data_IF_126318138187
#
_entry.id   IF_126318138187
#
_cell.length_a   1.000
_cell.length_b   1.000
_cell.length_c   1.000
_cell.angle_alpha   90.00
_cell.angle_beta   90.00
_cell.angle_gamma   90.00
#
_symmetry.space_group_name_H-M   'P 1'
#
loop_
_entity.id
_entity.type
_entity.pdbx_description
1 polymer ?
#
# COMPACT_ATOMS: atom_id res chain seq x y z
N UNK A 1 22.26 -4.38 -15.56
CA UNK A 1 21.40 -3.39 -15.71
C UNK A 1 21.45 -3.01 -14.34
N UNK A 2 22.17 -1.26 -14.81
CA UNK A 2 21.81 -0.54 -13.42
C UNK A 2 20.66 0.64 -13.52
N UNK A 3 19.65 0.98 -12.69
CA UNK A 3 18.56 1.28 -12.54
C UNK A 3 18.33 2.37 -11.52
N UNK A 4 18.48 3.33 -12.16
CA UNK A 4 18.04 4.56 -11.45
C UNK A 4 17.22 4.74 -11.06
N UNK A 5 16.73 4.97 -9.93
CA UNK A 5 15.34 4.90 -8.82
C UNK A 5 15.56 6.52 -8.53
N UNK A 6 14.25 7.02 -8.79
CA UNK A 6 13.77 8.59 -8.70
C UNK A 6 12.39 8.84 -7.74
N UNK A 7 12.61 8.92 -6.55
CA UNK A 7 11.21 9.24 -5.60
C UNK A 7 11.16 10.40 -4.93
N UNK A 8 10.07 11.24 -4.45
CA UNK A 8 9.96 11.77 -3.45
C UNK A 8 9.54 11.15 -1.95
N UNK A 9 9.28 10.02 -2.10
CA UNK A 9 9.00 8.72 -0.77
C UNK A 9 10.36 7.81 -0.57
N UNK A 10 10.60 8.24 0.55
CA UNK A 10 11.72 7.71 1.12
C UNK A 10 12.37 8.04 2.39
N UNK A 11 12.78 7.22 3.53
CA UNK A 11 12.84 7.51 4.99
C UNK A 11 13.68 8.44 5.33
N UNK A 12 13.54 9.77 6.04
CA UNK A 12 14.24 10.29 6.52
C UNK A 12 14.57 10.57 8.23
N UNK A 13 15.65 11.15 8.88
CA UNK A 13 15.97 11.20 9.86
C UNK A 13 14.43 12.05 10.41
N UNK A 14 13.94 12.95 9.98
CA UNK A 14 12.51 13.75 10.13
C UNK A 14 11.32 12.67 10.09
N UNK A 15 11.70 12.13 9.13
CA UNK A 15 10.49 10.84 8.80
C UNK A 15 10.62 10.06 8.35
N UNK A 16 10.82 8.77 9.27
CA UNK A 16 11.58 7.52 8.97
C UNK A 16 10.48 6.44 8.22
N UNK A 17 9.52 6.99 8.88
CA UNK A 17 8.26 5.67 7.80
C UNK A 17 7.89 6.23 6.54
N UNK A 18 8.12 7.22 6.17
CA UNK A 18 7.89 7.95 4.64
C UNK A 18 8.51 6.98 3.71
N UNK A 19 7.55 6.56 2.85
CA UNK A 19 8.51 5.36 1.93
C UNK A 19 9.12 4.53 2.30
N UNK A 20 8.26 3.77 3.01
CA UNK A 20 8.91 2.27 3.30
C UNK A 20 8.93 1.58 2.48
N UNK A 21 7.79 1.73 1.49
CA UNK A 21 7.30 0.29 0.35
C UNK A 21 8.25 0.49 -0.54
N UNK A 22 8.89 2.50 -1.35
CA UNK A 22 10.00 2.18 -2.00
C UNK A 22 10.78 2.01 -1.81
N UNK A 23 11.20 1.79 -0.56
CA UNK A 23 12.95 0.96 -0.07
C UNK A 23 12.73 -0.46 -0.31
N UNK A 24 11.80 -1.03 0.39
CA UNK A 24 11.69 -2.07 -0.24
C UNK A 24 11.31 -2.83 -1.36
N UNK A 25 10.86 -1.95 -2.44
CA UNK A 25 10.58 -2.26 -3.75
C UNK A 25 11.92 -1.83 -4.25
N UNK A 26 12.72 -1.12 -4.49
CA UNK A 26 14.08 -0.86 -4.72
C UNK A 26 15.41 -1.71 -4.16
N UNK A 27 14.70 -2.51 -2.99
CA UNK A 27 15.75 -3.43 -2.38
C UNK A 27 15.50 -4.50 -3.68
N UNK A 28 14.20 -5.21 -3.58
CA UNK A 28 13.67 -5.90 -3.65
C UNK A 28 14.26 -6.32 -5.45
N UNK A 29 14.27 -5.35 -6.25
CA UNK A 29 14.62 -4.85 -7.83
C UNK A 29 16.71 -4.92 -7.46
N UNK A 30 17.17 -4.88 -6.46
CA UNK A 30 18.33 -5.25 -6.27
C UNK A 30 18.61 -6.75 -6.08
N UNK A 31 17.85 -7.16 -5.38
CA UNK A 31 18.02 -8.60 -4.73
C UNK A 31 17.69 -9.10 -6.27
N UNK A 32 16.60 -8.69 -7.29
CA UNK A 32 16.88 -9.55 -8.48
C UNK A 32 17.80 -9.27 -9.52
N UNK A 33 18.82 -8.78 -9.13
CA UNK A 33 20.03 -9.09 -9.66
C UNK A 33 20.30 -7.75 -10.61
N UNK A 34 19.59 -6.33 -10.12
CA UNK A 34 20.10 -4.95 -11.11
C UNK A 34 20.75 -4.68 -9.99
N UNK A 35 21.61 -3.30 -10.51
CA UNK A 35 22.24 -2.39 -9.60
C UNK A 35 21.52 -1.19 -9.40
N UNK A 36 21.54 -1.12 -8.25
CA UNK A 36 20.46 -0.17 -7.81
C UNK A 36 20.97 1.11 -7.15
N UNK A 37 21.00 2.15 -7.25
CA UNK A 37 20.63 3.49 -6.75
C UNK A 37 19.83 4.59 -6.54
N UNK A 38 19.38 5.65 -6.15
CA UNK A 38 18.39 6.11 -5.26
C UNK A 38 18.43 7.60 -5.82
N UNK A 39 17.56 8.26 -6.28
CA UNK A 39 17.79 9.59 -5.93
C UNK A 39 16.69 10.31 -5.33
N UNK A 40 17.13 11.03 -3.98
CA UNK A 40 15.86 11.40 -3.42
C UNK A 40 15.58 12.70 -3.42
N UNK A 41 14.22 12.76 -4.27
CA UNK A 41 13.72 14.88 -4.46
C UNK A 41 13.05 14.82 -3.27
N UNK A 42 13.91 15.23 -2.33
CA UNK A 42 13.66 15.45 -0.34
C UNK A 42 12.66 16.41 -0.41
N UNK A 43 11.66 17.11 0.06
CA UNK A 43 10.50 17.77 0.33
C UNK A 43 11.09 18.67 1.65
N UNK A 44 10.90 19.42 1.53
CA UNK A 44 11.87 20.93 2.76
C UNK A 44 11.22 20.09 4.09
N UNK A 45 9.96 19.89 4.28
CA UNK A 45 9.65 19.15 5.90
C UNK A 45 10.30 17.76 6.17
N UNK A 46 10.67 17.32 5.05
CA UNK A 46 11.61 15.86 5.77
C UNK A 46 13.25 15.85 4.96
N UNK A 47 13.31 17.13 4.78
CA UNK A 47 15.07 17.16 4.55
C UNK A 47 15.45 17.75 5.90
N UNK A 48 16.30 16.41 6.45
CA UNK A 48 17.55 16.59 7.13
C UNK A 48 18.93 17.21 7.03
N UNK A 49 18.84 18.01 5.81
CA UNK A 49 20.17 18.00 5.31
C UNK A 49 21.33 17.14 4.77
N UNK A 50 20.87 15.51 4.88
CA UNK A 50 21.74 14.79 4.30
C UNK A 50 21.54 14.70 2.77
N UNK A 51 22.70 14.64 1.88
CA UNK A 51 22.97 14.48 0.35
C UNK A 51 23.35 13.30 0.07
N UNK A 52 24.00 12.58 0.70
CA UNK A 52 24.30 11.50 0.55
C UNK A 52 24.55 10.41 1.60
N UNK A 53 23.70 9.67 1.72
CA UNK A 53 23.46 8.10 2.42
C UNK A 53 23.57 6.68 1.85
N UNK A 54 23.77 6.01 2.91
CA UNK A 54 23.70 4.35 2.22
C UNK A 54 22.26 3.86 2.94
N UNK A 55 21.11 3.08 2.03
CA UNK A 55 19.80 2.67 2.93
C UNK A 55 19.85 1.37 2.23
N UNK A 56 20.32 0.31 3.62
CA UNK A 56 20.19 -1.34 2.55
C UNK A 56 21.29 -1.36 1.98
N UNK A 57 22.31 -0.89 1.85
CA UNK A 57 23.58 -1.03 0.57
C UNK A 57 23.23 -0.51 -0.78
N UNK A 58 22.22 0.25 -0.86
CA UNK A 58 22.01 1.18 -1.51
C UNK A 58 22.63 2.66 -1.45
N UNK A 59 23.24 3.21 -2.47
CA UNK A 59 23.63 4.64 -2.40
C UNK A 59 22.52 5.42 -3.08
N UNK A 60 22.16 6.54 -1.95
CA UNK A 60 21.27 7.23 -1.99
C UNK A 60 21.64 9.13 -1.94
N UNK A 61 20.97 9.49 -3.39
CA UNK A 61 21.46 10.74 -3.60
C UNK A 61 20.53 11.63 -3.37
N UNK A 62 20.30 12.52 -2.28
CA UNK A 62 19.21 13.87 -1.81
C UNK A 62 19.17 15.40 -2.79
N UNK A 63 18.22 15.41 -3.24
CA UNK A 63 18.10 16.53 -3.89
C UNK A 63 16.72 16.94 -3.11
N UNK A 64 17.08 18.83 -2.72
CA UNK A 64 15.69 19.03 -2.09
C UNK A 64 14.76 19.56 -3.19
N UNK A 65 13.18 19.18 -2.99
CA UNK A 65 12.20 19.42 -4.12
C UNK A 65 11.47 19.99 -3.63
N UNK A 66 10.63 21.15 -3.43
CA UNK A 66 9.03 21.77 -3.22
C UNK A 66 8.17 21.53 -4.31
N UNK A 67 7.43 20.46 -4.40
CA UNK A 67 6.92 20.12 -5.86
C UNK A 67 5.73 21.18 -6.25
N UNK A 68 5.15 22.02 -5.12
CA UNK A 68 4.31 23.56 -5.47
C UNK A 68 4.97 24.25 -5.74
N UNK A 69 6.45 23.99 -5.56
CA UNK A 69 7.14 25.51 -6.36
C UNK A 69 7.90 25.12 -8.00
N UNK A 70 7.62 26.15 -8.98
CA UNK A 70 8.04 25.96 -10.32
C UNK A 70 9.30 26.23 -10.39
N UNK A 71 10.24 27.00 -9.43
CA UNK A 71 11.42 27.45 -9.61
C UNK A 71 12.38 26.03 -8.94
N UNK A 72 11.86 25.39 -7.60
CA UNK A 72 12.20 24.76 -7.27
C UNK A 72 12.10 23.32 -7.94
N UNK A 73 11.22 23.10 -8.63
CA UNK A 73 11.33 21.45 -9.53
C UNK A 73 12.16 21.61 -10.81
N UNK A 74 12.57 23.10 -11.19
CA UNK A 74 12.88 23.45 -12.56
C UNK A 74 15.00 23.40 -11.92
N UNK A 75 15.32 23.57 -10.66
CA UNK A 75 16.56 23.90 -9.73
C UNK A 75 16.69 22.01 -9.91
N UNK A 76 15.61 21.25 -9.35
CA UNK A 76 15.27 19.56 -9.21
C UNK A 76 15.91 19.35 -10.34
N UNK A 77 15.55 19.50 -11.54
CA UNK A 77 15.56 18.59 -13.04
C UNK A 77 17.07 19.27 -13.43
N UNK A 78 17.67 20.48 -13.22
CA UNK A 78 18.96 20.62 -13.52
C UNK A 78 19.88 20.34 -12.35
N UNK A 79 19.86 19.53 -11.65
CA UNK A 79 20.59 18.62 -10.58
C UNK A 79 20.44 17.16 -11.10
N UNK A 80 19.00 16.72 -11.19
CA UNK A 80 19.01 15.17 -11.54
C UNK A 80 19.32 15.09 -13.39
N UNK A 81 19.45 15.77 -13.92
CA UNK A 81 20.07 15.20 -14.92
C UNK A 81 21.58 14.77 -15.10
N UNK A 82 22.38 15.42 -14.59
CA UNK A 82 23.82 14.72 -14.61
C UNK A 82 23.77 13.79 -13.70
N UNK A 83 22.70 13.90 -12.94
CA UNK A 83 23.01 12.71 -11.65
C UNK A 83 22.02 11.35 -12.63
N UNK A 84 21.71 11.37 -13.40
CA UNK A 84 21.01 10.45 -14.38
C UNK A 84 21.82 9.37 -15.07
N UNK A 85 23.10 10.44 -15.55
CA UNK A 85 24.72 9.72 -16.08
C UNK A 85 24.73 7.95 -15.48
N UNK A 86 24.86 7.25 -16.67
CA UNK A 86 25.08 5.88 -16.20
C UNK A 86 24.35 4.86 -15.61
N UNK A 87 23.20 5.72 -16.00
CA UNK A 87 22.02 4.37 -15.55
C UNK A 87 21.73 3.44 -17.22
N UNK A 88 21.17 2.74 -16.99
CA UNK A 88 20.49 1.91 -18.20
C UNK A 88 19.24 1.82 -17.81
N UNK A 89 18.26 2.35 -17.13
CA UNK A 89 17.14 2.52 -16.94
C UNK A 89 16.61 3.63 -15.90
N UNK A 90 15.53 4.57 -15.97
CA UNK A 90 14.63 5.32 -15.01
C UNK A 90 13.45 4.59 -14.53
N UNK A 91 13.77 4.47 -13.26
CA UNK A 91 12.28 3.88 -12.63
C UNK A 91 11.92 5.40 -11.79
N UNK A 92 10.57 6.16 -11.56
CA UNK A 92 10.85 6.88 -11.20
C UNK A 92 9.52 6.13 -9.99
N UNK A 93 9.16 6.92 -9.07
CA UNK A 93 8.00 6.29 -7.96
C UNK A 93 7.24 7.56 -7.16
N UNK A 94 6.16 7.38 -7.27
CA UNK A 94 5.14 8.76 -7.10
C UNK A 94 4.71 10.04 -7.81
N UNK A 95 3.77 10.36 -7.81
CA UNK A 95 3.28 10.87 -8.62
C UNK A 95 4.16 12.79 -8.56
N UNK A 96 4.68 13.31 -8.09
CA UNK A 96 5.85 14.27 -7.59
C UNK A 96 6.99 14.14 -8.54
N UNK A 97 7.21 12.95 -8.57
CA UNK A 97 8.55 12.63 -9.42
C UNK A 97 8.01 12.94 -11.23
N UNK A 98 7.05 13.25 -11.38
CA UNK A 98 6.65 13.55 -12.85
C UNK A 98 7.09 14.70 -13.08
N UNK A 99 7.17 15.68 -12.18
CA UNK A 99 7.16 17.31 -12.48
C UNK A 99 8.41 17.68 -13.39
N UNK A 100 9.68 17.17 -12.47
CA UNK A 100 11.41 17.65 -12.92
C UNK A 100 11.44 16.38 -14.12
N UNK A 101 11.05 15.43 -14.29
CA UNK A 101 11.06 14.18 -15.45
C UNK A 101 10.24 14.72 -16.79
N UNK A 102 9.49 14.90 -16.68
CA UNK A 102 8.25 15.88 -17.66
C UNK A 102 9.05 16.56 -18.07
N UNK A 103 9.51 17.59 -17.22
CA UNK A 103 10.43 18.70 -17.80
C UNK A 103 11.85 18.46 -18.59
N UNK A 104 12.70 17.66 -18.26
CA UNK A 104 13.37 17.12 -18.45
C UNK A 104 13.08 16.63 -19.84
N UNK A 105 11.84 15.83 -20.21
CA UNK A 105 11.57 15.43 -21.24
C UNK A 105 11.18 15.32 -22.52
N UNK A 106 10.32 16.68 -22.22
CA UNK A 106 10.04 18.31 -23.01
C UNK A 106 11.57 18.49 -23.46
N UNK A 107 12.62 18.66 -22.71
CA UNK A 107 13.52 19.21 -22.87
C UNK A 107 14.44 18.71 -23.90
N UNK A 108 14.13 17.33 -24.33
CA UNK A 108 14.76 16.12 -24.61
C UNK A 108 16.04 15.64 -24.35
N UNK A 109 15.83 16.27 -23.01
CA UNK A 109 17.47 15.61 -21.87
C UNK A 109 17.42 14.51 -21.19
N UNK A 110 15.84 13.81 -21.31
CA UNK A 110 15.51 12.86 -20.64
C UNK A 110 15.74 11.22 -22.55
N UNK A 111 16.84 11.03 -22.35
CA UNK A 111 16.44 9.71 -22.98
C UNK A 111 17.05 8.04 -22.68
N UNK A 112 16.79 7.99 -21.51
CA UNK A 112 16.64 7.00 -21.05
C UNK A 112 15.28 6.31 -20.58
N UNK A 113 15.31 4.83 -21.08
CA UNK A 113 14.40 3.96 -21.07
C UNK A 113 13.75 4.51 -19.49
N UNK A 114 12.56 4.58 -19.21
CA UNK A 114 11.43 5.22 -18.25
C UNK A 114 10.35 4.24 -17.94
N UNK A 115 10.59 3.49 -16.70
CA UNK A 115 9.64 2.87 -16.20
C UNK A 115 8.84 3.52 -14.59
N UNK A 116 7.52 4.37 -14.69
CA UNK A 116 6.96 4.99 -13.78
C UNK A 116 6.07 3.68 -12.77
N UNK A 117 6.19 3.69 -11.28
CA UNK A 117 5.43 3.24 -10.38
C UNK A 117 4.37 4.13 -9.49
N UNK A 118 3.37 4.12 -9.61
CA UNK A 118 2.31 4.41 -9.15
C UNK A 118 1.74 3.87 -7.97
N UNK A 119 1.31 4.47 -6.74
CA UNK A 119 0.69 3.94 -5.27
C UNK A 119 -0.17 5.46 -5.08
N UNK A 120 -0.38 6.42 -5.91
CA UNK A 120 -1.36 7.45 -5.25
C UNK A 120 -2.94 6.99 -5.40
N UNK A 121 -3.24 6.93 -4.36
CA UNK A 121 -4.93 6.64 -3.51
C UNK A 121 -5.82 8.46 -4.35
N UNK A 122 -5.26 9.36 -4.89
CA UNK A 122 -6.11 10.36 -5.42
C UNK A 122 -6.48 9.90 -6.70
N UNK A 123 -6.05 9.10 -7.55
CA UNK A 123 -6.80 8.80 -8.90
C UNK A 123 -8.27 7.68 -8.48
N UNK A 124 -7.66 7.33 -7.35
CA UNK A 124 -9.24 5.82 -7.40
C UNK A 124 -9.79 6.53 -6.85
N UNK A 125 -10.13 7.45 -5.62
CA UNK A 125 -10.64 8.56 -4.55
C UNK A 125 -10.44 10.01 -4.92
N UNK A 126 -11.19 10.44 -5.85
CA UNK A 126 -10.78 11.91 -6.67
C UNK A 126 -11.59 12.12 -5.45
N UNK A 127 -12.97 12.39 -4.72
CA UNK A 127 -13.67 12.66 -4.03
C UNK A 127 -12.63 12.99 -2.37
N UNK A 128 -11.55 12.26 -2.23
CA UNK A 128 -10.68 12.86 -1.58
C UNK A 128 -10.26 14.32 -1.38
N UNK A 129 -10.01 14.65 -2.63
CA UNK A 129 -9.25 15.39 -2.89
C UNK A 129 -9.44 16.98 -3.05
N UNK A 130 -8.76 18.21 -2.92
CA UNK A 130 -9.28 19.53 -2.34
C UNK A 130 -9.59 19.45 -4.21
N UNK A 131 -10.24 20.88 -4.27
CA UNK A 131 -11.19 21.18 -4.97
C UNK A 131 -10.04 21.57 -6.50
N UNK A 132 -8.81 22.19 -6.15
CA UNK A 132 -7.25 22.20 -7.05
C UNK A 132 -6.51 20.89 -7.03
N UNK A 133 -6.47 20.02 -6.46
CA UNK A 133 -6.03 19.04 -6.94
C UNK A 133 -7.04 17.68 -7.88
N UNK A 134 -8.36 18.13 -7.74
CA UNK A 134 -8.84 17.40 -8.83
C UNK A 134 -9.26 17.94 -10.28
N UNK A 135 -8.87 19.24 -10.02
CA UNK A 135 -8.80 20.04 -11.42
C UNK A 135 -7.66 19.95 -11.84
N UNK A 136 -6.35 19.57 -11.24
CA UNK A 136 -5.01 19.19 -11.64
C UNK A 136 -4.90 17.84 -12.63
N UNK A 137 -5.63 16.94 -12.36
CA UNK A 137 -6.06 15.56 -12.80
C UNK A 137 -5.46 16.22 -14.51
N UNK A 138 -6.09 16.35 -15.53
CA UNK A 138 -5.83 16.14 -16.36
C UNK A 138 -3.60 16.52 -16.96
N UNK A 139 -3.84 17.38 -15.92
CA UNK A 139 -2.17 17.67 -15.96
C UNK A 139 -1.08 16.72 -15.42
N UNK A 140 -1.76 15.85 -14.32
CA UNK A 140 -1.41 14.46 -13.29
C UNK A 140 -1.41 13.46 -15.07
N UNK A 141 -2.45 13.78 -15.71
CA UNK A 141 -2.29 12.79 -17.05
C UNK A 141 -1.37 12.66 -18.10
N UNK A 142 -0.94 13.98 -18.08
CA UNK A 142 0.08 14.21 -19.24
C UNK A 142 1.25 13.80 -18.50
N UNK A 143 1.46 14.12 -17.50
CA UNK A 143 2.83 13.47 -17.17
C UNK A 143 2.64 11.99 -17.18
N UNK A 144 1.61 11.39 -16.53
CA UNK A 144 1.95 10.15 -16.46
C UNK A 144 1.93 9.48 -17.90
N UNK A 145 1.76 9.88 -19.17
CA UNK A 145 1.96 9.42 -20.58
C UNK A 145 2.98 9.48 -21.19
N UNK A 146 3.89 10.29 -20.35
CA UNK A 146 5.60 10.26 -20.77
C UNK A 146 6.34 9.37 -20.27
N UNK A 147 5.85 8.46 -19.34
CA UNK A 147 7.09 6.99 -18.92
C UNK A 147 6.33 5.77 -20.28
N UNK A 148 7.56 5.60 -20.63
CA UNK A 148 7.48 4.56 -21.97
C UNK A 148 6.63 3.40 -20.77
N UNK A 149 6.52 2.76 -19.76
CA UNK A 149 5.41 1.47 -19.26
C UNK A 149 5.65 2.79 -17.83
N UNK A 150 3.98 3.00 -17.48
CA UNK A 150 3.56 2.82 -16.13
C UNK A 150 3.32 1.10 -15.69
N UNK A 151 3.79 0.93 -14.16
CA UNK A 151 2.87 0.45 -13.62
C UNK A 151 1.90 0.67 -12.06
N UNK A 152 1.21 0.20 -11.88
CA UNK A 152 0.45 0.40 -11.19
C UNK A 152 0.29 -1.10 -9.85
N UNK A 153 -0.42 -0.77 -8.48
CA UNK A 153 -0.06 -1.61 -7.39
C UNK A 153 -1.23 -2.91 -7.52
N UNK A 154 -2.04 -2.66 -8.35
CA UNK A 154 -3.11 -3.70 -8.74
C UNK A 154 -4.18 -3.11 -10.03
N UNK A 155 -5.15 -3.73 -10.47
CA UNK A 155 -5.88 -3.26 -11.47
C UNK A 155 -7.13 -2.25 -10.97
N UNK A 156 -7.00 -2.59 -9.55
CA UNK A 156 -8.41 -0.98 -9.25
C UNK A 156 -7.88 0.11 -9.52
N UNK A 157 -6.47 0.23 -9.43
CA UNK A 157 -5.90 1.60 -9.80
C UNK A 157 -4.92 1.81 -11.36
N UNK A 158 -4.99 0.50 -11.70
CA UNK A 158 -4.55 0.62 -13.31
C UNK A 158 -5.42 1.27 -14.39
N UNK A 159 -6.78 0.51 -13.84
CA UNK A 159 -8.04 0.91 -14.97
C UNK A 159 -8.11 2.61 -14.87
N UNK A 160 -7.81 3.84 -13.97
CA UNK A 160 -7.95 4.97 -13.97
C UNK A 160 -6.70 5.78 -14.83
N UNK A 161 -5.46 5.00 -14.71
CA UNK A 161 -3.86 5.09 -14.50
C UNK A 161 -3.76 5.20 -16.18
N UNK A 162 -5.05 3.40 -16.85
CA UNK A 162 -4.93 2.88 -18.20
C UNK A 162 -6.04 4.38 -19.34
N UNK A 163 -6.98 4.80 -18.52
CA UNK A 163 -7.52 5.95 -19.02
C UNK A 163 -6.88 7.28 -19.30
N UNK A 164 -5.83 7.55 -18.07
CA UNK A 164 -5.03 8.83 -19.00
C UNK A 164 -3.98 8.72 -19.77
N UNK A 165 -3.64 7.31 -19.66
CA UNK A 165 -2.45 7.30 -20.42
C UNK A 165 -2.85 6.48 -22.37
N UNK A 166 -4.43 6.61 -22.53
CA UNK A 166 -5.26 6.35 -23.42
C UNK A 166 -4.33 5.30 -24.73
N UNK A 167 -4.16 3.83 -23.46
CA UNK A 167 -3.70 2.65 -24.67
C UNK A 167 -1.97 2.72 -23.94
N UNK A 168 -1.22 3.34 -23.76
CA UNK A 168 -0.18 3.04 -23.68
C UNK A 168 0.27 1.94 -22.70
N UNK A 169 1.52 1.70 -22.78
CA UNK A 169 1.63 0.52 -21.72
C UNK A 169 1.58 0.72 -20.00
N UNK A 170 0.75 -0.28 -20.02
CA UNK A 170 0.18 -0.18 -18.17
C UNK A 170 0.51 -1.55 -17.63
N UNK A 171 1.16 -1.74 -16.76
CA UNK A 171 1.47 -3.18 -16.33
C UNK A 171 0.76 -3.04 -14.61
N UNK A 172 0.33 -4.27 -14.19
CA UNK A 172 0.25 -4.69 -12.70
C UNK A 172 1.78 -4.99 -12.25
N UNK A 173 2.09 -4.37 -10.99
CA UNK A 173 3.00 -5.26 -10.17
C UNK A 173 2.93 -4.49 -8.44
N UNK A 174 2.09 -5.72 -7.75
CA UNK A 174 1.67 -5.41 -6.41
C UNK A 174 2.56 -4.96 -5.29
N UNK A 175 2.01 -4.49 -4.21
CA UNK A 175 2.97 -3.99 -3.10
C UNK A 175 3.30 -5.60 -2.43
N UNK A 176 4.50 -5.57 -2.20
CA UNK A 176 5.49 -6.25 -1.57
C UNK A 176 4.66 -6.81 -0.12
N UNK A 177 4.21 -8.35 0.10
CA UNK A 177 3.92 -9.00 1.04
C UNK A 177 4.63 -10.27 1.10
N UNK A 178 5.15 -10.60 2.48
CA UNK A 178 6.29 -11.29 2.91
C UNK A 178 5.17 -12.67 3.01
N UNK A 179 5.68 -13.72 2.54
CA UNK A 179 4.69 -15.12 3.21
C UNK A 179 5.22 -14.82 4.58
N UNK A 180 4.62 -15.96 5.63
CA UNK A 180 5.27 -16.19 7.11
C UNK A 180 5.91 -17.41 6.69
N UNK A 181 7.02 -17.57 7.39
CA UNK A 181 7.48 -19.04 7.60
C UNK A 181 6.67 -20.12 8.66
N UNK A 182 6.40 -19.66 9.19
CA UNK A 182 4.85 -20.71 9.87
C UNK A 182 3.96 -19.73 10.31
N UNK A 183 2.77 -20.23 10.48
CA UNK A 183 1.55 -19.60 11.03
C UNK A 183 1.00 -20.72 12.06
N UNK A 184 0.39 -19.77 12.84
CA UNK A 184 -0.13 -20.48 14.12
C UNK A 184 -1.71 -20.37 13.82
N UNK A 185 -2.42 -21.88 13.92
CA UNK A 185 -3.67 -21.39 14.44
C UNK A 185 -3.93 -20.33 15.13
N UNK A 186 -5.48 -19.91 14.67
CA UNK A 186 -6.41 -19.01 15.45
C UNK A 186 -6.18 -19.26 17.26
N UNK A 187 -6.30 -18.85 18.26
CA UNK A 187 -6.69 -19.16 19.59
C UNK A 187 -8.18 -19.31 19.73
N UNK A 188 -8.70 -18.86 18.95
CA UNK A 188 -10.05 -18.87 19.53
C UNK A 188 -10.97 -20.10 18.62
N UNK A 189 -10.55 -21.36 17.74
CA UNK A 189 -10.48 -22.31 17.34
C UNK A 189 -11.82 -22.48 17.30
N UNK A 190 -12.60 -23.62 17.08
CA UNK A 190 -13.91 -24.09 17.67
C UNK A 190 -14.48 -24.44 18.69
N UNK A 191 -13.53 -24.59 19.74
CA UNK A 191 -13.86 -24.54 21.10
C UNK A 191 -13.46 -23.63 22.36
N UNK A 192 -13.25 -21.99 21.82
CA UNK A 192 -13.06 -20.70 22.63
C UNK A 192 -14.75 -20.13 22.62
N UNK A 193 -15.22 -19.98 21.72
CA UNK A 193 -16.39 -19.02 21.94
C UNK A 193 -16.51 -18.08 21.77
N UNK A 194 -15.25 -17.44 21.48
CA UNK A 194 -15.57 -15.76 21.35
C UNK A 194 -14.87 -15.64 19.34
N UNK A 195 -15.27 -14.50 19.08
CA UNK A 195 -14.43 -14.32 17.73
C UNK A 195 -13.70 -12.80 18.39
N UNK A 196 -11.96 -13.31 17.80
CA UNK A 196 -10.94 -12.03 18.39
C UNK A 196 -10.54 -11.32 16.46
N UNK A 197 -11.35 -10.78 16.75
CA UNK A 197 -11.52 -9.50 15.40
C UNK A 197 -9.91 -8.37 15.22
N UNK A 198 -9.60 -8.28 14.09
CA UNK A 198 -8.30 -7.35 14.09
C UNK A 198 -8.70 -6.28 13.07
N UNK A 199 -7.94 -4.86 12.74
CA UNK A 199 -7.79 -4.39 12.01
C UNK A 199 -6.19 -3.72 11.97
N UNK A 200 -5.57 -3.29 10.96
CA UNK A 200 -4.49 -2.70 10.89
C UNK A 200 -4.51 -1.85 9.87
N UNK A 201 -4.00 -0.31 10.10
CA UNK A 201 -3.60 0.62 10.08
C UNK A 201 -4.02 1.71 10.32
N UNK A 202 -3.79 3.22 9.95
CA UNK A 202 -4.05 4.02 9.89
C UNK A 202 -5.44 4.25 10.61
N UNK A 203 -6.19 5.14 11.43
CA UNK A 203 -7.48 5.37 11.89
C UNK A 203 -8.18 6.63 11.49
N UNK A 204 -8.24 6.37 10.32
CA UNK A 204 -8.60 7.17 9.53
C UNK A 204 -10.14 6.88 8.58
N UNK A 205 -10.69 7.95 8.18
CA UNK A 205 -12.42 8.40 7.56
C UNK A 205 -11.82 7.29 6.61
N UNK A 206 -11.34 6.72 5.48
CA UNK A 206 -10.99 6.43 4.91
C UNK A 206 -10.72 4.38 4.54
N UNK A 207 -10.30 4.69 5.89
CA UNK A 207 -10.28 3.25 6.39
C UNK A 207 -11.68 2.67 7.72
N UNK A 208 -12.18 3.52 7.89
CA UNK A 208 -13.52 3.10 8.78
C UNK A 208 -13.32 2.51 9.93
N UNK A 209 -12.72 3.08 10.71
CA UNK A 209 -12.98 2.31 12.21
C UNK A 209 -13.58 2.56 12.97
N UNK A 210 -14.68 3.21 12.84
CA UNK A 210 -15.84 3.68 13.54
C UNK A 210 -17.05 2.13 13.13
N UNK A 211 -16.75 1.86 11.46
CA UNK A 211 -17.69 0.45 11.62
C UNK A 211 -17.46 -1.06 12.13
N UNK A 212 -16.11 -1.02 12.67
CA UNK A 212 -15.54 -2.17 13.22
C UNK A 212 -16.35 -1.69 14.46
N UNK A 213 -16.44 -0.74 14.83
CA UNK A 213 -17.17 -0.63 15.91
C UNK A 213 -18.85 -0.65 16.24
N UNK A 214 -19.17 -0.47 15.21
CA UNK A 214 -21.03 -0.66 14.77
C UNK A 214 -20.72 -2.38 14.98
N UNK A 215 -19.79 -2.93 14.21
CA UNK A 215 -19.64 -4.68 14.14
C UNK A 215 -19.62 -5.30 15.34
N UNK A 216 -18.67 -4.48 16.01
CA UNK A 216 -18.62 -5.68 17.88
C UNK A 216 -19.92 -4.95 18.51
N UNK A 217 -20.62 -4.04 18.37
CA UNK A 217 -21.94 -3.58 19.11
C UNK A 217 -22.72 -4.90 18.65
N UNK A 218 -22.65 -5.14 17.36
CA UNK A 218 -24.20 -5.84 16.42
C UNK A 218 -23.87 -7.03 17.58
N UNK A 219 -22.65 -7.78 17.33
CA UNK A 219 -22.19 -8.94 17.60
C UNK A 219 -22.36 -8.92 18.81
N UNK A 220 -22.50 -8.09 19.80
CA UNK A 220 -22.87 -8.03 21.30
C UNK A 220 -23.73 -7.95 21.65
N UNK A 221 -24.86 -7.36 20.90
CA UNK A 221 -25.94 -7.27 20.86
C UNK A 221 -26.70 -8.54 20.62
N UNK A 222 -26.52 -9.19 20.14
CA UNK A 222 -26.44 -11.32 19.37
C UNK A 222 -26.50 -11.86 20.65
N UNK A 223 -25.56 -11.52 21.46
CA UNK A 223 -24.89 -12.18 22.65
C UNK A 223 -24.09 -12.98 21.82
N UNK A 224 -23.32 -13.06 20.74
CA UNK A 224 -22.41 -13.20 20.28
C UNK A 224 -20.63 -12.76 20.85
N UNK A 225 -20.06 -13.58 21.84
CA UNK A 225 -18.86 -13.30 22.26
C UNK A 225 -17.76 -12.77 21.52
N UNK A 226 -17.54 -11.80 21.33
CA UNK A 226 -16.43 -11.03 20.48
C UNK A 226 -15.65 -10.10 20.80
N UNK A 227 -14.19 -9.51 20.46
CA UNK A 227 -13.66 -8.75 20.68
C UNK A 227 -12.81 -8.06 19.62
N UNK A 228 -12.48 -6.67 19.71
CA UNK A 228 -11.63 -5.77 18.14
C UNK A 228 -10.20 -5.10 18.80
N UNK A 229 -9.31 -5.24 17.99
CA UNK A 229 -8.17 -4.96 17.96
C UNK A 229 -7.95 -3.70 17.25
N UNK A 230 -7.56 -2.96 17.32
CA UNK A 230 -7.03 -1.45 16.68
C UNK A 230 -5.33 -1.62 16.57
N UNK A 231 -5.22 -1.75 15.75
CA UNK A 231 -3.56 -1.39 15.35
C UNK A 231 -3.22 -0.22 14.32
N UNK A 232 -2.76 0.60 15.07
CA UNK A 232 -2.47 1.76 14.34
C UNK A 232 -2.79 2.98 15.07
N UNK A 233 -2.73 4.31 14.45
CA UNK A 233 -2.88 5.73 15.28
C UNK A 233 -3.29 6.23 13.88
N UNK A 234 -4.17 7.48 14.30
CA UNK A 234 -4.66 8.57 13.47
C UNK A 234 -6.05 9.49 14.12
N UNK A 235 -5.83 10.59 13.22
CA UNK A 235 -7.14 11.16 13.92
C UNK A 235 -8.31 10.96 14.95
N UNK A 236 -8.88 9.41 14.29
CA UNK A 236 -9.61 9.36 14.71
C UNK A 236 -9.63 8.70 15.87
N UNK A 237 -8.44 8.37 16.65
CA UNK A 237 -8.47 8.08 18.24
C UNK A 237 -9.13 8.68 18.98
N UNK A 238 -9.31 9.96 18.96
CA UNK A 238 -9.83 10.20 20.36
C UNK A 238 -11.51 10.12 19.78
N UNK A 239 -12.22 9.90 18.71
CA UNK A 239 -13.73 9.98 18.30
C UNK A 239 -13.60 7.95 18.99
N UNK A 240 -13.29 7.14 18.48
CA UNK A 240 -13.26 5.90 19.05
C UNK A 240 -12.94 5.91 20.50
N UNK A 241 -12.30 6.87 21.25
CA UNK A 241 -11.98 6.37 22.82
C UNK A 241 -13.35 7.11 23.64
N UNK A 242 -13.54 7.94 23.08
CA UNK A 242 -15.30 8.65 23.14
C UNK A 242 -16.08 7.99 23.08
N UNK A 243 -16.36 6.99 21.83
CA UNK A 243 -17.77 6.50 22.06
C UNK A 243 -17.38 4.78 23.25
N UNK A 244 -16.32 4.60 23.22
CA UNK A 244 -15.89 3.45 23.93
C UNK A 244 -16.13 3.65 25.48
N UNK A 245 -15.58 4.96 25.93
CA UNK A 245 -15.99 5.65 27.13
C UNK A 245 -18.26 6.03 27.35
N UNK A 246 -18.60 5.91 26.02
CA UNK A 246 -19.74 6.51 26.27
C UNK A 246 -20.76 4.70 26.69
N UNK A 247 -19.89 3.49 25.65
CA UNK A 247 -20.43 2.23 25.89
C UNK A 247 -19.19 1.32 27.26
N UNK A 248 -19.76 1.43 28.17
CA UNK A 248 -18.82 0.16 28.99
C UNK A 248 -18.22 -1.31 28.15
N UNK A 249 -19.62 -1.46 27.64
CA UNK A 249 -19.55 -2.68 27.34
C UNK A 249 -18.59 -2.87 26.00
N UNK A 250 -18.42 -2.10 24.93
CA UNK A 250 -17.51 -1.73 23.76
C UNK A 250 -16.37 -2.10 24.21
N UNK A 251 -16.04 -0.96 25.20
CA UNK A 251 -14.90 -0.36 25.98
C UNK A 251 -14.05 -1.97 26.81
N UNK A 252 -15.03 -2.61 27.38
CA UNK A 252 -14.13 -3.90 27.68
C UNK A 252 -13.51 -4.77 26.58
N UNK A 253 -14.38 -4.84 25.37
CA UNK A 253 -13.97 -5.42 24.41
C UNK A 253 -12.96 -4.94 23.20
N UNK A 254 -12.36 -3.69 23.62
CA UNK A 254 -11.74 -3.45 22.31
C UNK A 254 -10.49 -3.16 23.31
N UNK A 255 -9.52 -2.91 22.30
CA UNK A 255 -8.20 -2.31 22.30
C UNK A 255 -7.30 -1.60 21.42
N UNK A 256 -6.64 -0.59 21.83
CA UNK A 256 -6.12 0.76 20.81
C UNK A 256 -4.39 0.15 20.77
N UNK A 257 -3.77 -0.70 20.22
CA UNK A 257 -2.54 -0.75 20.69
C UNK A 257 -1.59 0.37 20.38
N UNK A 258 -2.08 1.01 19.30
CA UNK A 258 -1.39 2.21 18.79
C UNK A 258 -0.39 1.78 17.84
N UNK A 259 0.62 2.34 17.24
CA UNK A 259 1.59 1.96 16.06
C UNK A 259 2.95 0.86 15.94
N UNK A 260 2.10 -0.04 16.03
CA UNK A 260 3.10 -1.43 15.93
C UNK A 260 4.49 -1.00 14.78
N UNK A 261 5.38 -2.08 15.16
CA UNK A 261 6.58 -2.39 14.11
C UNK A 261 5.94 -3.42 13.48
N UNK A 262 6.66 -4.11 12.40
CA UNK A 262 6.12 -5.33 11.83
C UNK A 262 6.14 -6.60 12.66
N UNK A 263 6.70 -6.87 13.51
CA UNK A 263 6.83 -8.03 14.63
C UNK A 263 5.54 -7.98 15.57
N UNK A 264 5.58 -6.45 16.29
CA UNK A 264 4.25 -6.72 16.57
C UNK A 264 2.75 -6.67 16.02
N UNK A 265 3.03 -6.30 15.10
CA UNK A 265 1.75 -6.40 13.70
C UNK A 265 1.42 -8.26 13.54
N UNK A 266 2.04 -8.61 13.42
CA UNK A 266 2.45 -10.40 13.26
C UNK A 266 1.79 -10.86 14.29
N UNK A 267 2.54 -10.24 15.38
CA UNK A 267 1.86 -10.94 16.61
C UNK A 267 0.51 -10.47 17.31
N UNK A 268 -0.24 -9.41 16.90
CA UNK A 268 -1.74 -9.25 16.52
C UNK A 268 -2.25 -9.92 15.84
N UNK A 269 -1.84 -10.48 14.74
CA UNK A 269 -2.56 -10.78 13.86
C UNK A 269 -2.54 -12.28 14.20
N UNK A 270 -1.81 -12.99 14.41
CA UNK A 270 -1.39 -14.12 15.02
C UNK A 270 -2.53 -14.63 16.06
N UNK A 271 -2.79 -13.57 17.13
CA UNK A 271 -4.29 -13.39 18.39
C UNK A 271 -5.57 -13.51 17.62
N UNK A 272 -5.48 -12.98 16.57
CA UNK A 272 -6.99 -12.78 16.07
C UNK A 272 -7.63 -14.17 15.46
N UNK A 273 -8.70 -13.95 15.34
CA UNK A 273 -9.30 -15.26 14.51
C UNK A 273 -9.61 -14.84 12.85
N UNK A 274 -10.12 -13.31 12.91
CA UNK A 274 -10.34 -12.64 12.10
C UNK A 274 -10.15 -11.08 11.43
N UNK A 275 -9.37 -10.83 10.21
CA UNK A 275 -9.31 -9.32 10.00
C UNK A 275 -10.70 -8.72 9.41
N UNK A 276 -10.91 -7.61 9.78
CA UNK A 276 -12.23 -7.09 9.20
C UNK A 276 -11.35 -5.56 8.96
N UNK A 277 -12.05 -5.28 7.53
CA UNK A 277 -11.43 -4.20 7.31
C UNK A 277 -12.52 -3.50 6.17
N UNK A 278 -13.40 -2.72 6.90
CA UNK A 278 -14.42 -1.77 6.11
C UNK A 278 -14.26 -0.72 5.50
N UNK A 279 -13.24 -0.69 4.30
CA UNK A 279 -12.43 0.17 3.80
C UNK A 279 -13.33 0.87 3.05
N UNK A 280 -13.42 2.68 3.01
CA UNK A 280 -14.08 3.28 1.57
C UNK A 280 -13.09 2.95 0.50
N UNK A 281 -11.74 2.45 0.91
CA UNK A 281 -10.91 2.86 -0.53
C UNK A 281 -9.68 2.53 -0.09
N UNK A 282 -8.64 1.09 -0.27
CA UNK A 282 -7.39 1.30 -0.83
C UNK A 282 -7.16 0.61 -1.88
N UNK A 283 -5.65 1.14 -2.62
CA UNK A 283 -5.18 0.57 -3.77
C UNK A 283 -5.31 -0.85 -3.60
N UNK A 284 -4.41 -1.41 -3.01
CA UNK A 284 -4.02 -2.94 -2.75
C UNK A 284 -4.30 -3.50 -1.30
N UNK A 285 -4.73 -2.34 -0.54
CA UNK A 285 -4.83 -2.99 1.09
C UNK A 285 -3.78 -4.49 1.59
N UNK A 286 -2.31 -3.70 1.83
CA UNK A 286 -1.03 -4.63 2.25
C UNK A 286 -1.76 -4.89 3.33
N UNK A 287 -2.23 -4.94 4.59
CA UNK A 287 -2.51 -5.20 6.04
C UNK A 287 -4.03 -6.72 5.54
N UNK A 288 -4.31 -6.25 4.72
CA UNK A 288 -5.47 -7.36 4.41
C UNK A 288 -4.38 -8.76 3.84
N UNK A 289 -3.63 -8.60 2.96
CA UNK A 289 -3.03 -9.84 2.03
C UNK A 289 -1.50 -10.18 3.62
N UNK A 290 -1.06 -9.11 4.61
CA UNK A 290 -0.32 -9.68 5.62
C UNK A 290 -1.58 -10.16 6.50
N UNK A 291 -2.86 -10.53 6.95
CA UNK A 291 -3.49 -10.80 7.42
C UNK A 291 -3.85 -12.72 6.80
N UNK A 292 -3.85 -12.40 5.51
CA UNK A 292 -3.96 -14.11 4.65
C UNK A 292 -2.66 -14.17 5.01
N UNK A 293 -1.55 -14.02 4.61
CA UNK A 293 -0.41 -14.65 4.81
C UNK A 293 0.17 -14.88 6.12
N UNK A 294 -0.47 -14.27 7.51
CA UNK A 294 -0.66 -15.02 8.84
C UNK A 294 -1.59 -15.85 9.00
N UNK A 295 -2.34 -16.54 7.70
CA UNK A 295 -3.39 -17.49 7.69
C UNK A 295 -4.02 -17.14 8.51
N UNK A 296 -4.96 -15.94 8.56
CA UNK A 296 -5.82 -15.53 9.43
C UNK A 296 -6.93 -15.00 8.49
N UNK A 297 -8.30 -14.84 8.19
CA UNK A 297 -9.71 -14.77 7.13
C UNK A 297 -9.77 -13.49 7.55
N UNK A 298 -10.49 -12.87 5.90
CA UNK A 298 -10.52 -11.62 6.09
C UNK A 298 -11.88 -10.92 5.83
N UNK A 299 -12.36 -9.95 6.22
CA UNK A 299 -13.77 -9.39 5.83
C UNK A 299 -13.85 -8.14 5.16
N UNK A 300 -13.57 -7.67 4.38
CA UNK A 300 -13.51 -6.61 3.75
C UNK A 300 -14.23 -5.83 2.92
N UNK A 301 -13.97 -4.40 2.48
CA UNK A 301 -15.24 -3.99 1.29
C UNK A 301 -14.93 -4.09 -0.06
N UNK A 302 -15.72 -4.45 -1.08
CA UNK A 302 -15.64 -4.15 -1.90
C UNK A 302 -14.63 -2.67 -3.08
N UNK A 303 -14.45 -1.85 -2.22
CA UNK A 303 -13.72 -0.37 -2.44
C UNK A 303 -12.34 -0.73 -2.56
N UNK A 304 -11.66 -1.57 -3.42
CA UNK A 304 -10.27 -1.17 -4.19
C UNK A 304 -9.48 -2.51 -4.12
N UNK A 305 -8.58 -2.68 -4.35
CA UNK A 305 -7.70 -3.53 -4.98
C UNK A 305 -7.95 -5.28 -4.31
N UNK A 306 -7.92 -5.39 -3.01
CA UNK A 306 -8.47 -6.22 -2.56
C UNK A 306 -8.92 -7.18 -2.78
N UNK A 307 -10.29 -6.60 -3.45
CA UNK A 307 -10.81 -7.91 -4.15
C UNK A 307 -9.95 -8.88 -5.59
N UNK A 308 -8.96 -8.65 -5.95
CA UNK A 308 -8.23 -9.47 -6.85
C UNK A 308 -7.56 -10.21 -6.13
N UNK A 309 -7.73 -10.43 -5.06
CA UNK A 309 -7.01 -11.63 -4.18
C UNK A 309 -7.49 -12.02 -2.95
N UNK A 310 -8.59 -11.27 -2.23
CA UNK A 310 -9.77 -12.12 -1.83
C UNK A 310 -10.59 -12.78 -2.17
N UNK A 311 -10.78 -14.07 -2.16
CA UNK A 311 -11.52 -14.83 -2.42
C UNK A 311 -12.69 -15.60 -1.25
N UNK A 312 -13.46 -16.23 -2.02
CA UNK A 312 -14.18 -17.35 -1.06
C UNK A 312 -13.12 -18.05 0.30
N UNK A 313 -11.61 -18.84 -0.26
CA UNK A 313 -11.51 -19.87 0.18
C UNK A 313 -9.81 -18.53 1.10
N UNK A 314 -10.12 -17.81 1.36
CA UNK A 314 -9.44 -16.63 2.35
C UNK A 314 -10.21 -15.76 3.02
N UNK A 315 -11.25 -15.51 2.32
CA UNK A 315 -12.29 -14.68 3.03
C UNK A 315 -13.91 -14.25 2.88
N UNK A 316 -14.45 -12.93 2.74
CA UNK A 316 -15.32 -12.22 2.30
C UNK A 316 -15.30 -11.37 1.77
N UNK A 317 -15.83 -10.63 0.42
CA UNK A 317 -16.23 -9.26 0.28
C UNK A 317 -17.57 -8.92 0.54
N UNK A 318 -17.34 -7.73 1.08
CA UNK A 318 -18.91 -7.10 1.34
C UNK A 318 -18.82 -5.86 0.56
N UNK A 319 -20.57 -5.69 -0.66
CA UNK A 319 -20.38 -4.39 -0.97
C UNK A 319 -20.10 -2.75 0.34
N UNK A 320 -19.39 -2.05 -0.41
CA UNK A 320 -19.11 -1.15 0.17
C UNK A 320 -20.77 -0.17 0.29
N UNK A 321 -20.77 0.20 1.86
CA UNK A 321 -22.12 0.68 2.26
C UNK A 321 -22.72 -0.25 2.86
N UNK A 322 -22.35 -1.99 3.11
CA UNK A 322 -23.03 -2.55 3.64
C UNK A 322 -23.37 -2.61 5.34
N UNK A 323 -24.72 -2.84 6.12
CA UNK A 323 -24.93 -2.32 7.14
C UNK A 323 -24.32 -3.24 8.60
N UNK A 324 -23.61 -2.55 9.75
CA UNK A 324 -22.78 -3.54 10.60
C UNK A 324 -23.74 -5.02 10.91
N UNK A 325 -25.21 -5.54 10.67
CA UNK A 325 -25.63 -6.51 10.17
C UNK A 325 -25.17 -7.18 9.37
N UNK A 326 -24.65 -6.90 8.53
CA UNK A 326 -24.14 -7.79 7.14
C UNK A 326 -23.22 -8.20 7.68
N UNK A 327 -22.19 -6.75 8.10
CA UNK A 327 -20.73 -7.33 8.83
C UNK A 327 -20.83 -8.27 9.75
N UNK A 328 -21.34 -8.10 10.66
CA UNK A 328 -21.35 -9.18 11.53
C UNK A 328 -21.26 -10.88 11.36
N UNK A 329 -22.48 -10.84 9.93
CA UNK A 329 -23.51 -11.95 9.93
C UNK A 329 -22.00 -12.29 8.81
N UNK A 330 -21.32 -11.81 8.19
CA UNK A 330 -19.61 -11.58 7.13
C UNK A 330 -18.81 -12.44 8.05
N UNK A 331 -18.92 -11.94 9.39
CA UNK A 331 -17.46 -12.37 10.24
C UNK A 331 -17.90 -13.29 10.65
N UNK A 332 -19.44 -13.74 10.98
CA UNK A 332 -19.77 -15.31 11.81
C UNK A 332 -19.33 -16.67 10.42
N UNK A 333 -19.70 -16.14 9.55
CA UNK A 333 -20.13 -17.15 8.92
C UNK A 333 -18.40 -17.18 8.27
N UNK A 334 -17.57 -16.52 7.59
CA UNK A 334 -16.51 -16.45 7.62
C UNK A 334 -15.76 -17.19 8.30
N UNK A 335 -15.76 -17.07 9.93
CA UNK A 335 -14.88 -17.74 10.63
C UNK A 335 -15.36 -19.54 10.60
N UNK A 336 -16.57 -19.45 10.55
CA UNK A 336 -17.14 -20.61 10.81
C UNK A 336 -16.72 -21.51 9.43
N UNK A 337 -17.02 -20.92 8.52
CA UNK A 337 -16.68 -21.65 7.07
C UNK A 337 -14.85 -21.82 6.81
N UNK A 338 -14.32 -21.17 7.25
CA UNK A 338 -12.72 -21.17 6.85
C UNK A 338 -11.93 -21.68 8.14
N UNK A 339 -12.49 -21.88 9.20
CA UNK A 339 -11.82 -22.84 10.44
C UNK A 339 -11.53 -23.98 10.20
N UNK A 340 -12.28 -24.78 9.46
CA UNK A 340 -11.50 -25.84 8.96
C UNK A 340 -10.75 -26.27 7.98
N UNK A 341 -10.60 -25.17 7.60
CA UNK A 341 -8.92 -25.65 6.85
C UNK A 341 -7.74 -25.11 7.42
N UNK A 342 -7.49 -24.67 8.12
CA UNK A 342 -6.77 -24.52 8.89
C UNK A 342 -5.91 -23.30 8.29
N UNK A 343 -5.08 -22.56 9.63
CA UNK A 343 -4.27 -21.30 9.17
C UNK A 343 -3.49 -21.41 8.01
N UNK A 344 -2.86 -22.56 7.99
CA UNK A 344 -1.38 -22.77 6.47
C UNK A 344 -2.18 -22.54 5.33
N UNK A 345 -3.56 -23.29 4.85
CA UNK A 345 -4.20 -23.42 4.13
C UNK A 345 -4.72 -22.24 3.49
N UNK A 346 -5.29 -20.66 4.33
CA UNK A 346 -5.60 -19.98 4.42
C UNK A 346 -4.53 -18.90 3.81
N UNK A 347 -3.30 -18.91 4.38
CA UNK A 347 -2.32 -18.41 4.05
C UNK A 347 -1.61 -19.13 2.50
N UNK A 348 -1.78 -20.34 2.60
CA UNK A 348 -1.23 -20.71 1.06
C UNK A 348 -1.97 -20.07 -0.27
N UNK A 349 -3.22 -19.57 0.11
CA UNK A 349 -4.45 -18.95 -0.87
C UNK A 349 -3.61 -17.79 -1.44
N UNK A 350 -2.85 -17.04 -1.17
CA UNK A 350 -2.11 -15.73 -1.83
C UNK A 350 -0.37 -16.47 -1.85
N UNK A 351 0.00 -17.71 -1.00
CA UNK A 351 1.28 -18.06 -0.97
C UNK A 351 2.39 -17.36 -1.19
N UNK A 352 3.33 -17.31 -1.95
CA UNK A 352 4.29 -15.73 -1.93
C UNK A 352 4.24 -15.18 -3.45
N UNK A 353 2.98 -15.16 -3.64
CA UNK A 353 2.06 -14.63 -5.27
C UNK A 353 2.92 -12.92 -5.22
N UNK A 354 3.04 -12.57 -3.91
CA UNK A 354 3.46 -10.77 -3.51
C UNK A 354 4.77 -10.43 -2.68
N UNK A 355 5.89 -12.04 -2.48
CA UNK A 355 6.84 -11.87 -1.73
C UNK A 355 7.95 -10.92 -3.08
N UNK A 356 8.53 -10.01 -2.44
CA UNK A 356 9.83 -9.62 -2.52
C UNK A 356 10.49 -10.03 -3.53
N UNK A 357 10.76 -11.10 -3.83
CA UNK A 357 11.52 -12.43 -4.81
C UNK A 357 10.47 -11.99 -6.00
N UNK A 358 9.08 -12.50 -5.80
CA UNK A 358 8.24 -12.02 -6.80
C UNK A 358 8.46 -10.65 -7.76
N UNK A 359 7.65 -10.27 -6.64
CA UNK A 359 7.75 -8.05 -7.12
C UNK A 359 9.03 -8.19 -7.92
N UNK A 360 10.45 -8.38 -7.32
CA UNK A 360 11.63 -7.48 -7.88
C UNK A 360 11.75 -8.31 -8.83
N UNK A 361 11.22 -9.84 -9.12
CA UNK A 361 11.72 -10.40 -11.04
C UNK A 361 10.88 -9.72 -11.88
N UNK A 362 9.39 -9.17 -11.48
CA UNK A 362 8.51 -8.49 -12.36
C UNK A 362 9.24 -7.43 -12.82
N UNK A 363 9.42 -6.47 -11.49
CA UNK A 363 10.36 -5.31 -12.20
C UNK A 363 11.42 -5.33 -13.09
N UNK A 364 12.29 -6.40 -12.78
CA UNK A 364 13.24 -6.78 -13.85
C UNK A 364 13.13 -7.48 -15.34
N UNK A 365 11.74 -8.03 -15.10
CA UNK A 365 11.50 -8.08 -16.93
C UNK A 365 10.91 -6.84 -17.33
N UNK A 366 10.33 -6.11 -16.93
CA UNK A 366 9.73 -5.14 -16.93
C UNK A 366 10.94 -4.15 -17.75
N UNK A 367 11.95 -3.77 -17.12
CA UNK A 367 13.39 -3.03 -16.72
C UNK A 367 13.88 -3.82 -18.34
N UNK A 368 13.59 -4.98 -18.43
CA UNK A 368 14.64 -5.78 -19.59
C UNK A 368 13.97 -5.40 -20.69
N UNK A 369 12.13 -5.61 -21.00
CA UNK A 369 11.44 -4.97 -21.81
C UNK A 369 11.31 -3.81 -22.37
N UNK A 370 11.66 -2.48 -21.26
CA UNK A 370 11.64 -1.70 -21.63
C UNK A 370 13.03 -0.89 -21.89
N UNK A 371 13.90 -1.29 -21.47
CA UNK A 371 15.50 -1.55 -22.60
C UNK A 371 15.41 -1.78 -23.65
N UNK A 372 15.28 -2.92 -23.71
CA UNK A 372 15.19 -3.60 -25.03
C UNK A 372 14.23 -3.46 -25.93
N UNK A 373 13.12 -2.04 -26.09
CA UNK A 373 12.39 -1.37 -26.62
C UNK A 373 11.05 -2.86 -27.43
N UNK A 374 10.73 -3.62 -26.43
CA UNK A 374 10.11 -4.70 -26.62
C UNK A 374 9.11 -4.80 -26.03
N UNK A 375 8.25 -3.42 -25.81
CA UNK A 375 7.17 -3.47 -25.12
C UNK A 375 5.97 -3.87 -26.05
N UNK A 376 5.27 -4.97 -25.62
CA UNK A 376 3.95 -5.21 -26.35
C UNK A 376 2.78 -4.71 -26.05
N UNK A 377 2.12 -4.27 -27.58
CA UNK A 377 0.80 -3.24 -26.58
C UNK A 377 -0.24 -4.34 -26.57
#
# INVERSE_FOLDING_TARGET
MRVTVVTTWLPTDRAPSSGSFVLRDSAAIRDAGQDVRIIHLVPPHQDDGSRHRVLEGMRVLSIPMKPSNPLSVARAADRLHPALKGADVLHSMAMSTLLPLTALDHARALTLPWVHTEHWSGLTNPDTLSPALRAAIPVVGHGLARPDLVTAVCEYLAAPIRALRRGLPTAVVPCIVEPQDAVSEPPGGKDAGSINMVTVGGLVERKDPMACLDVLAELTARGVPATMTFVGEGPLRADIEERLAADPALGERTRLTGNLDAAGVRAELARADVFIGPTRGDNFFVSAAEAITSGRPVVVSDAGGQTEYVTAANGTVLRSGAGSRQWADAVVDTVERLAPLGAAAIAATIGDSFSSAQVGAAYRRLHEEVAGGSLTH
#
